data_IF_100846697698
#
_entry.id   IF_100846697698
#
_cell.length_a   1.000
_cell.length_b   1.000
_cell.length_c   1.000
_cell.angle_alpha   90.00
_cell.angle_beta   90.00
_cell.angle_gamma   90.00
#
_symmetry.space_group_name_H-M   'P 1'
#
loop_
_entity.id
_entity.type
_entity.pdbx_description
1 polymer ?
#
# COMPACT_ATOMS: atom_id res chain seq x y z
N UNK A 1 0.30 1.86 -26.64
CA UNK A 1 0.64 1.35 -25.08
C UNK A 1 0.52 -0.46 -25.36
N UNK A 2 1.20 -1.42 -24.66
CA UNK A 2 0.97 -2.74 -24.94
C UNK A 2 -0.08 -3.01 -23.69
N UNK A 3 -1.10 -3.48 -24.31
CA UNK A 3 -2.30 -4.16 -23.81
C UNK A 3 -2.10 -4.81 -22.33
N UNK A 4 -2.70 -4.63 -20.89
CA UNK A 4 -2.13 -5.67 -20.10
C UNK A 4 -2.74 -7.09 -20.37
N UNK A 5 -1.99 -7.82 -19.62
CA UNK A 5 -2.42 -9.27 -19.80
C UNK A 5 -3.28 -9.64 -18.31
N UNK A 6 -4.21 -10.76 -19.34
CA UNK A 6 -5.21 -11.06 -17.76
C UNK A 6 -4.47 -11.78 -16.14
N UNK A 7 -3.18 -12.52 -16.83
CA UNK A 7 -2.21 -12.71 -15.74
C UNK A 7 -0.60 -12.03 -16.55
N UNK A 8 -0.27 -11.14 -15.28
CA UNK A 8 1.13 -10.76 -15.67
C UNK A 8 2.74 -11.65 -15.56
N UNK A 9 3.02 -11.57 -16.59
CA UNK A 9 3.84 -11.95 -17.27
C UNK A 9 5.10 -12.65 -15.98
N UNK A 10 5.54 -12.24 -14.82
CA UNK A 10 6.08 -12.54 -14.05
C UNK A 10 5.60 -13.46 -12.94
N UNK A 11 3.99 -13.66 -13.22
CA UNK A 11 3.50 -14.58 -12.37
C UNK A 11 3.36 -16.47 -13.62
N UNK A 12 3.52 -16.22 -14.36
CA UNK A 12 3.77 -17.15 -15.06
C UNK A 12 5.15 -18.10 -15.11
N UNK A 13 5.36 -19.18 -14.68
CA UNK A 13 6.44 -20.29 -14.41
C UNK A 13 7.13 -20.53 -15.83
N UNK A 14 8.39 -20.29 -15.82
CA UNK A 14 8.91 -20.86 -17.46
C UNK A 14 9.08 -22.04 -17.73
N UNK A 15 9.11 -22.36 -19.04
CA UNK A 15 8.57 -23.63 -19.39
C UNK A 15 9.84 -24.82 -18.69
N UNK A 16 9.69 -25.70 -18.44
CA UNK A 16 10.66 -26.41 -17.65
C UNK A 16 10.22 -27.64 -16.81
N UNK A 17 11.25 -28.66 -16.74
CA UNK A 17 11.43 -29.62 -15.88
C UNK A 17 12.60 -29.93 -14.80
N UNK A 18 12.12 -29.91 -13.87
CA UNK A 18 14.10 -30.53 -12.84
C UNK A 18 13.63 -31.81 -12.18
N UNK A 19 14.88 -32.55 -12.31
CA UNK A 19 14.95 -33.66 -11.98
C UNK A 19 15.24 -33.66 -10.05
N UNK A 20 14.03 -33.99 -9.35
CA UNK A 20 14.07 -34.54 -7.59
C UNK A 20 14.92 -36.05 -7.69
N UNK A 21 15.57 -36.06 -6.49
CA UNK A 21 16.06 -36.71 -5.72
C UNK A 21 15.64 -37.41 -4.22
N UNK A 22 14.94 -38.17 -4.24
CA UNK A 22 14.21 -38.87 -3.34
C UNK A 22 14.47 -40.04 -2.98
N UNK A 23 15.95 -40.64 -2.18
CA UNK A 23 15.61 -42.11 -1.79
C UNK A 23 16.13 -42.82 -3.05
N UNK A 24 17.43 -42.42 -3.61
CA UNK A 24 17.96 -42.65 -4.48
C UNK A 24 17.37 -43.05 -6.09
N UNK A 25 16.02 -42.22 -5.86
CA UNK A 25 15.12 -42.48 -7.35
C UNK A 25 15.07 -40.88 -7.45
N UNK A 26 15.11 -41.04 -8.96
CA UNK A 26 14.73 -39.52 -9.78
C UNK A 26 13.75 -39.53 -10.04
N UNK A 27 12.74 -38.23 -9.93
CA UNK A 27 11.87 -38.50 -10.12
C UNK A 27 11.41 -36.74 -11.16
N UNK A 28 10.28 -36.84 -12.13
CA UNK A 28 11.26 -35.68 -12.95
C UNK A 28 9.63 -34.42 -13.01
N UNK A 29 9.60 -33.05 -12.08
CA UNK A 29 8.94 -32.58 -12.04
C UNK A 29 8.91 -31.62 -13.25
N UNK A 30 7.16 -31.20 -13.46
CA UNK A 30 6.86 -30.46 -14.92
C UNK A 30 6.24 -29.07 -14.07
N UNK A 31 6.50 -27.84 -15.07
CA UNK A 31 5.24 -27.02 -14.60
C UNK A 31 4.32 -27.31 -15.66
N UNK A 32 3.20 -27.68 -15.43
CA UNK A 32 2.03 -27.21 -16.21
C UNK A 32 1.53 -26.42 -16.18
N UNK A 33 0.53 -26.01 -16.91
CA UNK A 33 -0.31 -25.11 -16.63
C UNK A 33 -1.59 -25.01 -17.29
N UNK A 34 -3.30 -25.11 -16.64
CA UNK A 34 -4.32 -25.50 -16.95
C UNK A 34 -4.88 -23.81 -17.10
N UNK A 35 -4.98 -23.28 -17.87
CA UNK A 35 -5.74 -21.99 -17.89
C UNK A 35 -7.51 -22.11 -18.44
N UNK A 36 -8.54 -21.45 -17.78
CA UNK A 36 -9.52 -21.80 -18.44
C UNK A 36 -9.94 -20.07 -18.25
N UNK A 37 -9.95 -19.07 -19.74
CA UNK A 37 -10.62 -18.04 -19.50
C UNK A 37 -12.03 -17.49 -19.87
N UNK A 38 -12.37 -17.00 -19.07
CA UNK A 38 -13.48 -15.87 -19.16
C UNK A 38 -13.85 -15.13 -19.78
N UNK A 39 -15.34 -14.90 -20.69
CA UNK A 39 -15.29 -13.59 -21.50
C UNK A 39 -16.87 -13.61 -21.19
N UNK A 40 -17.28 -12.99 -20.59
CA UNK A 40 -18.37 -12.27 -20.05
C UNK A 40 -18.45 -10.94 -19.92
N UNK A 41 -19.94 -10.54 -20.55
CA UNK A 41 -20.32 -9.55 -20.18
C UNK A 41 -20.33 -9.05 -18.86
N UNK A 42 -20.50 -7.43 -18.73
CA UNK A 42 -20.63 -7.21 -17.36
C UNK A 42 -22.32 -7.07 -16.59
N UNK A 43 -23.45 -7.62 -17.85
CA UNK A 43 -24.20 -7.67 -17.87
C UNK A 43 -25.14 -6.62 -17.58
N UNK A 44 -25.82 -6.17 -16.95
CA UNK A 44 -26.92 -5.15 -16.36
C UNK A 44 -26.12 -3.88 -15.42
N UNK A 45 -25.19 -4.43 -14.77
CA UNK A 45 -24.08 -3.56 -14.11
C UNK A 45 -22.91 -3.05 -15.38
N UNK A 46 -23.32 -3.30 -16.67
CA UNK A 46 -21.89 -2.66 -17.36
C UNK A 46 -22.32 -1.03 -17.32
N UNK A 47 -23.38 -0.25 -17.06
CA UNK A 47 -23.71 1.18 -17.00
C UNK A 47 -22.86 1.79 -15.58
N UNK A 48 -23.06 0.98 -14.36
CA UNK A 48 -21.89 1.25 -13.50
C UNK A 48 -20.75 1.13 -13.94
N UNK A 49 -20.00 0.44 -14.44
CA UNK A 49 -18.37 0.31 -14.68
C UNK A 49 -18.01 1.15 -15.72
N UNK A 50 -18.89 1.60 -16.52
CA UNK A 50 -18.95 2.73 -17.20
C UNK A 50 -19.42 3.87 -17.02
N UNK A 51 -20.03 3.99 -16.11
CA UNK A 51 -19.93 5.31 -15.31
C UNK A 51 -18.52 5.89 -14.69
N UNK A 52 -18.27 4.65 -13.92
CA UNK A 52 -17.16 4.93 -13.05
C UNK A 52 -15.34 4.94 -13.96
N UNK A 53 -15.50 4.32 -14.69
CA UNK A 53 -14.08 4.13 -16.26
C UNK A 53 -14.26 5.42 -17.25
N UNK A 54 -15.73 5.60 -17.72
CA UNK A 54 -15.94 6.92 -18.54
C UNK A 54 -15.92 8.33 -17.95
N UNK A 55 -17.12 8.07 -17.23
CA UNK A 55 -17.56 9.57 -16.89
C UNK A 55 -16.98 9.91 -15.78
N UNK A 56 -16.35 9.40 -15.09
CA UNK A 56 -15.78 9.28 -13.27
C UNK A 56 -17.19 9.79 -12.41
N UNK A 57 -18.42 8.98 -13.13
CA UNK A 57 -19.01 9.41 -11.71
C UNK A 57 -19.62 7.99 -11.50
N UNK A 58 -20.09 8.30 -9.84
CA UNK A 58 -20.61 6.87 -9.02
C UNK A 58 -22.38 6.83 -9.48
N UNK A 59 -22.66 5.36 -9.61
CA UNK A 59 -24.02 5.38 -9.54
C UNK A 59 -24.73 4.55 -8.89
N UNK A 60 -25.75 4.55 -8.39
CA UNK A 60 -26.32 3.38 -7.25
C UNK A 60 -27.60 2.98 -7.88
N UNK A 61 -28.71 2.28 -7.42
CA UNK A 61 -29.58 1.80 -8.26
C UNK A 61 -30.62 2.05 -7.18
N UNK A 62 -32.13 2.89 -7.24
CA UNK A 62 -32.81 3.40 -6.30
C UNK A 62 -34.74 2.11 -6.25
N UNK A 63 -34.61 1.84 -5.23
CA UNK A 63 -36.12 1.16 -5.69
C UNK A 63 -36.77 1.92 -5.91
N UNK A 64 -37.91 1.46 -6.82
CA UNK A 64 -39.21 2.50 -7.19
C UNK A 64 -40.53 2.36 -6.36
N UNK A 65 -40.36 1.26 -5.54
CA UNK A 65 -41.57 0.91 -4.19
C UNK A 65 -40.81 1.32 -2.94
N UNK A 66 -39.51 1.05 -2.26
CA UNK A 66 -39.31 1.60 -0.98
C UNK A 66 -38.33 2.86 -1.21
N UNK A 67 -37.57 2.97 -2.07
CA UNK A 67 -36.76 4.44 -1.97
C UNK A 67 -35.28 4.02 -2.19
N UNK A 68 -34.84 2.83 -1.60
CA UNK A 68 -33.89 2.48 -0.77
C UNK A 68 -32.56 2.45 -1.86
N UNK A 69 -31.76 3.29 -1.84
CA UNK A 69 -30.42 3.42 -2.66
C UNK A 69 -29.00 2.69 -2.45
N UNK A 70 -29.09 1.55 -3.53
CA UNK A 70 -27.36 0.62 -2.90
C UNK A 70 -26.48 1.47 -3.82
N UNK A 71 -25.55 1.35 -3.43
CA UNK A 71 -24.43 1.02 -4.06
C UNK A 71 -23.15 0.52 -3.70
N UNK A 72 -22.68 -0.37 -4.18
CA UNK A 72 -22.68 -0.52 -5.78
C UNK A 72 -24.05 -1.09 -6.08
N UNK A 73 -24.61 -0.63 -7.34
CA UNK A 73 -26.05 -1.35 -7.93
C UNK A 73 -25.94 -3.05 -7.46
N UNK A 74 -26.58 -3.67 -6.82
CA UNK A 74 -26.24 -4.93 -6.57
C UNK A 74 -27.60 -6.00 -7.77
N UNK A 75 -28.44 -5.40 -7.89
CA UNK A 75 -29.20 -5.85 -9.17
C UNK A 75 -30.63 -5.02 -9.62
N UNK A 76 -30.64 -5.09 -10.52
CA UNK A 76 -32.10 -4.13 -11.55
C UNK A 76 -33.42 -4.07 -10.91
N UNK A 77 -33.47 -5.16 -9.84
CA UNK A 77 -34.52 -5.15 -8.63
C UNK A 77 -34.65 -5.54 -7.66
N UNK A 78 -35.30 -4.63 -6.45
CA UNK A 78 -35.31 -4.86 -5.04
C UNK A 78 -35.30 -6.58 -4.59
N UNK A 79 -34.59 -6.93 -4.01
CA UNK A 79 -34.80 -8.58 -3.13
C UNK A 79 -36.13 -8.15 -1.84
N UNK A 80 -35.90 -6.91 -1.48
CA UNK A 80 -37.13 -6.69 -0.01
C UNK A 80 -38.60 -6.11 -0.47
N UNK A 81 -38.89 -5.90 -2.08
CA UNK A 81 -39.67 -5.35 -2.28
C UNK A 81 -40.67 -6.09 -3.43
N UNK A 82 -40.43 -7.45 -3.27
CA UNK A 82 -40.77 -8.39 -4.24
C UNK A 82 -40.30 -8.21 -5.65
N UNK A 83 -39.22 -7.85 -5.91
CA UNK A 83 -38.41 -7.53 -7.23
C UNK A 83 -39.03 -6.39 -8.04
N UNK A 84 -39.19 -5.60 -7.50
CA UNK A 84 -39.51 -4.35 -7.83
C UNK A 84 -38.22 -3.28 -8.64
N UNK A 85 -38.51 -2.73 -9.60
CA UNK A 85 -37.63 -2.26 -10.31
C UNK A 85 -37.02 -0.89 -9.87
N UNK A 86 -35.48 -1.00 -9.67
CA UNK A 86 -34.65 -0.22 -9.07
C UNK A 86 -34.05 0.72 -10.57
N UNK A 87 -34.47 2.33 -10.45
CA UNK A 87 -33.62 3.33 -11.25
C UNK A 87 -31.86 3.35 -11.17
N UNK A 88 -31.24 3.64 -12.09
CA UNK A 88 -29.90 3.64 -11.80
C UNK A 88 -30.20 5.77 -11.22
N UNK A 89 -29.21 5.62 -10.76
CA UNK A 89 -29.27 7.01 -10.14
C UNK A 89 -27.38 7.17 -9.96
N UNK A 90 -27.25 8.62 -10.01
CA UNK A 90 -26.32 9.13 -9.33
C UNK A 90 -26.17 9.78 -7.72
N UNK A 91 -25.04 9.08 -6.93
CA UNK A 91 -24.74 9.36 -5.78
C UNK A 91 -23.66 10.31 -5.61
N UNK A 92 -23.74 10.95 -4.48
CA UNK A 92 -22.41 12.02 -4.55
C UNK A 92 -20.72 10.88 -3.95
N UNK A 93 -19.52 11.71 -4.45
CA UNK A 93 -18.47 11.22 -3.73
C UNK A 93 -17.90 11.35 -2.70
N UNK A 94 -18.74 11.91 -2.01
CA UNK A 94 -18.18 11.59 -0.63
C UNK A 94 -19.00 11.22 0.26
N UNK A 95 -18.46 10.52 1.36
CA UNK A 95 -19.03 9.19 2.15
C UNK A 95 -18.21 9.14 3.18
N UNK A 96 -19.34 8.65 4.11
CA UNK A 96 -18.70 8.22 5.37
C UNK A 96 -18.31 6.75 5.94
N UNK A 97 -16.96 6.77 6.40
CA UNK A 97 -16.68 5.06 6.72
C UNK A 97 -17.56 4.63 7.44
N UNK A 98 -18.34 3.20 7.67
CA UNK A 98 -19.33 2.56 8.05
C UNK A 98 -18.18 1.64 9.49
N UNK A 99 -17.28 1.65 8.79
CA UNK A 99 -16.27 0.84 10.32
C UNK A 99 -14.79 1.18 10.14
N UNK A 100 -14.08 1.36 11.22
CA UNK A 100 -12.93 0.99 11.02
C UNK A 100 -12.46 0.11 10.15
N UNK A 101 -11.38 0.43 9.14
CA UNK A 101 -10.78 -0.33 8.01
C UNK A 101 -9.57 -1.25 8.25
N UNK A 102 -9.80 -2.17 8.30
CA UNK A 102 -8.28 -3.18 8.54
C UNK A 102 -7.31 -2.91 7.40
N UNK A 103 -6.20 -2.68 7.80
CA UNK A 103 -5.22 -2.20 7.07
C UNK A 103 -4.01 -3.94 6.21
N UNK A 104 -3.80 -3.57 5.04
CA UNK A 104 -3.45 -4.84 4.46
C UNK A 104 -2.02 -3.99 4.02
N UNK A 105 -1.18 -4.99 4.69
CA UNK A 105 0.22 -4.74 4.97
C UNK A 105 1.13 -5.35 4.28
N UNK A 106 0.76 -6.70 4.13
CA UNK A 106 1.25 -8.39 3.65
C UNK A 106 0.08 -8.81 3.22
N UNK A 107 0.24 -8.04 1.26
CA UNK A 107 -0.79 -8.38 0.72
C UNK A 107 -0.46 -10.18 -0.15
N UNK A 108 -1.16 -10.71 -0.80
CA UNK A 108 -0.96 -12.24 -1.45
C UNK A 108 -0.17 -11.27 -2.88
N UNK A 109 0.51 -12.31 -3.48
CA UNK A 109 1.50 -11.64 -5.45
C UNK A 109 0.15 -10.73 -5.91
N UNK A 110 -0.89 -11.48 -6.03
CA UNK A 110 -1.35 -11.01 -6.74
C UNK A 110 -2.00 -9.19 -6.88
N UNK A 111 -1.72 -8.95 -5.12
CA UNK A 111 -2.55 -7.63 -4.85
C UNK A 111 -0.88 -7.16 -3.86
N UNK A 112 0.08 -7.41 -4.14
CA UNK A 112 1.32 -7.01 -3.60
C UNK A 112 1.30 -5.42 -3.99
N UNK A 113 1.08 -4.90 -5.09
CA UNK A 113 1.97 -3.55 -5.76
C UNK A 113 0.93 -2.72 -4.92
N UNK A 114 -0.57 -3.05 -4.57
CA UNK A 114 -1.83 -2.19 -3.68
C UNK A 114 -1.35 -2.07 -2.29
N UNK A 115 -0.05 -2.64 -1.48
CA UNK A 115 0.34 -2.97 -0.27
C UNK A 115 0.99 -1.69 0.19
N UNK A 116 0.78 -0.84 1.03
CA UNK A 116 -0.30 -1.08 2.31
C UNK A 116 -1.57 -0.18 1.43
N UNK A 117 -2.84 -0.98 1.70
CA UNK A 117 -4.24 -0.17 1.83
C UNK A 117 -5.02 -0.59 3.03
N UNK A 118 -6.20 0.15 3.24
CA UNK A 118 -7.00 -0.22 4.18
C UNK A 118 -8.30 -0.61 2.99
N UNK A 119 -9.33 -1.83 3.84
CA UNK A 119 -10.13 -2.14 3.05
C UNK A 119 -11.27 -1.50 3.73
N UNK A 120 -12.04 -0.83 2.96
CA UNK A 120 -13.60 -0.24 4.28
C UNK A 120 -14.42 -0.27 3.22
N UNK A 121 -15.24 0.07 4.09
CA UNK A 121 -17.71 0.19 3.79
C UNK A 121 -17.10 1.31 4.00
N UNK A 122 -18.01 2.57 2.66
CA UNK A 122 -18.26 4.02 2.70
C UNK A 122 -19.39 3.84 2.27
N UNK A 123 -20.40 4.45 3.04
CA UNK A 123 -21.95 4.79 2.77
C UNK A 123 -21.62 6.26 2.18
N UNK A 124 -21.64 6.15 1.18
CA UNK A 124 -22.04 7.91 -0.15
C UNK A 124 -23.11 8.76 0.35
N UNK A 125 -22.95 10.08 0.49
CA UNK A 125 -24.05 10.95 0.07
C UNK A 125 -25.13 10.62 -0.20
N UNK A 126 -26.41 10.27 -0.38
CA UNK A 126 -27.43 10.37 -1.09
C UNK A 126 -27.81 7.85 -1.46
N UNK A 127 -26.57 7.48 -0.81
CA UNK A 127 -26.88 6.03 -0.90
C UNK A 127 -26.97 5.62 0.83
N UNK A 128 -27.95 4.22 0.56
CA UNK A 128 -28.61 3.75 2.03
C UNK A 128 -27.62 2.48 2.70
N UNK A 129 -26.70 2.16 1.61
CA UNK A 129 -25.72 1.04 1.44
C UNK A 129 -23.99 1.52 1.39
N UNK A 130 -23.36 0.36 2.05
CA UNK A 130 -21.82 0.80 1.74
C UNK A 130 -21.10 0.06 1.05
N UNK A 131 -20.09 0.95 0.24
CA UNK A 131 -19.73 0.22 -0.99
C UNK A 131 -18.09 -0.39 -0.71
N UNK A 132 -17.82 -1.68 -0.82
CA UNK A 132 -16.72 -2.16 -0.17
C UNK A 132 -15.60 -1.29 -1.38
N UNK A 133 -14.31 -0.78 -0.56
CA UNK A 133 -13.62 0.69 -1.39
C UNK A 133 -11.97 -0.07 -0.80
N UNK A 134 -10.75 0.46 -1.21
CA UNK A 134 -9.58 0.70 -1.12
C UNK A 134 -9.51 1.70 -0.40
N UNK A 135 -8.72 2.41 0.59
CA UNK A 135 -8.23 3.21 1.04
C UNK A 135 -6.98 3.67 1.52
N UNK A 136 -6.34 4.84 1.08
CA UNK A 136 -5.22 5.52 1.44
C UNK A 136 -5.23 6.74 1.80
N UNK A 137 -3.67 7.15 2.62
CA UNK A 137 -3.71 8.49 2.58
C UNK A 137 -2.48 9.29 1.52
N UNK A 138 -2.67 10.49 2.22
CA UNK A 138 -1.52 11.42 1.87
C UNK A 138 -0.74 11.71 2.73
N UNK A 139 -1.38 11.59 3.97
CA UNK A 139 -0.06 11.66 5.05
C UNK A 139 1.17 10.56 5.03
N UNK A 140 1.47 10.02 3.76
CA UNK A 140 2.66 9.03 3.96
C UNK A 140 2.19 7.67 4.16
N UNK A 141 2.57 6.94 5.19
CA UNK A 141 1.92 5.48 5.32
C UNK A 141 0.87 5.74 5.97
N UNK A 142 -0.37 4.65 5.41
CA UNK A 142 -1.12 4.39 6.09
C UNK A 142 -0.99 3.56 7.36
N UNK A 143 -1.24 4.02 8.21
CA UNK A 143 -1.28 3.04 9.76
C UNK A 143 -2.62 3.44 10.44
N UNK A 144 -2.89 2.36 11.28
CA UNK A 144 -4.05 2.60 12.60
C UNK A 144 -4.36 4.18 13.24
N UNK A 145 -5.51 4.00 13.28
CA UNK A 145 -5.67 5.45 13.37
C UNK A 145 -5.95 6.74 12.54
N UNK A 146 -5.28 6.84 11.69
CA UNK A 146 -5.84 8.08 10.69
C UNK A 146 -7.50 7.39 10.07
N UNK A 147 -7.69 6.57 9.50
CA UNK A 147 -8.99 6.40 8.84
C UNK A 147 -9.95 5.33 9.87
N UNK A 148 -10.60 6.01 10.57
CA UNK A 148 -11.91 5.26 11.52
C UNK A 148 -13.09 5.37 11.36
N UNK A 149 -14.14 4.82 11.91
CA UNK A 149 -15.83 4.59 11.62
C UNK A 149 -16.22 5.99 11.78
N UNK A 150 -17.07 6.45 11.33
CA UNK A 150 -17.16 8.00 11.11
C UNK A 150 -16.34 9.31 10.41
N UNK A 151 -14.95 9.00 10.05
CA UNK A 151 -14.01 9.72 8.92
C UNK A 151 -15.13 9.77 7.79
N UNK A 152 -15.03 11.02 7.14
CA UNK A 152 -15.33 11.33 5.94
C UNK A 152 -14.40 11.34 4.85
N UNK A 153 -14.47 10.61 3.92
CA UNK A 153 -13.88 10.19 2.89
C UNK A 153 -14.44 10.56 1.27
N UNK A 154 -13.65 11.04 0.80
CA UNK A 154 -13.67 11.37 -1.05
C UNK A 154 -13.67 10.52 -1.50
N UNK A 155 -13.75 9.91 -2.65
CA UNK A 155 -14.15 8.94 -3.63
C UNK A 155 -12.96 9.43 -4.76
N UNK A 156 -12.00 9.16 -5.29
CA UNK A 156 -10.58 8.89 -5.85
C UNK A 156 -10.78 8.38 -6.98
N UNK A 157 -10.64 8.54 -8.40
CA UNK A 157 -10.48 7.82 -9.75
C UNK A 157 -8.92 8.01 -10.17
N UNK A 158 -8.75 6.85 -10.01
CA UNK A 158 -7.75 6.18 -10.62
C UNK A 158 -7.05 6.79 -12.22
N UNK A 159 -6.22 7.40 -12.46
CA UNK A 159 -5.78 7.88 -13.95
C UNK A 159 -6.56 6.68 -14.87
N UNK A 160 -5.49 5.66 -14.91
CA UNK A 160 -5.52 4.28 -15.82
C UNK A 160 -7.31 3.51 -15.55
N UNK A 161 -8.19 3.44 -15.35
CA UNK A 161 -9.07 2.86 -15.43
C UNK A 161 -10.09 1.86 -16.37
N UNK A 162 -9.94 0.55 -16.15
CA UNK A 162 -10.09 -0.84 -16.95
C UNK A 162 -11.67 -1.29 -17.01
N UNK A 163 -12.17 -0.79 -16.38
CA UNK A 163 -14.14 -1.13 -16.08
C UNK A 163 -13.93 -1.66 -14.81
N UNK A 164 -13.04 -1.89 -13.55
CA UNK A 164 -13.18 -2.75 -12.38
C UNK A 164 -13.50 -2.07 -10.98
N UNK A 165 -13.89 -2.68 -9.92
CA UNK A 165 -14.27 -2.08 -8.72
C UNK A 165 -12.53 -1.09 -8.37
N UNK A 166 -11.48 -1.43 -8.76
CA UNK A 166 -9.96 -1.07 -8.53
C UNK A 166 -9.75 0.21 -9.33
N UNK A 167 -10.52 0.82 -9.78
CA UNK A 167 -10.10 2.19 -11.23
C UNK A 167 -10.66 3.34 -9.84
N UNK A 168 -10.98 2.98 -8.52
CA UNK A 168 -11.44 4.12 -7.72
C UNK A 168 -11.09 3.49 -6.38
N UNK A 169 -10.57 4.46 -5.03
CA UNK A 169 -10.45 4.37 -4.29
C UNK A 169 -11.05 5.52 -3.40
N UNK A 170 -10.01 5.52 -2.15
CA UNK A 170 -10.70 6.91 -0.98
C UNK A 170 -9.97 7.32 -0.31
N UNK A 171 -9.38 8.62 0.13
CA UNK A 171 -8.88 9.21 0.93
C UNK A 171 -9.89 9.87 1.93
N UNK A 172 -9.40 10.29 2.92
CA UNK A 172 -10.00 11.05 3.92
C UNK A 172 -10.37 12.64 3.85
N UNK A 173 -11.37 13.26 3.65
CA UNK A 173 -11.57 14.77 3.23
C UNK A 173 -10.73 15.50 3.94
N UNK A 174 -10.31 15.57 5.25
CA UNK A 174 -9.74 16.33 6.05
C UNK A 174 -8.39 16.26 5.14
N UNK A 175 -7.52 15.35 4.31
CA UNK A 175 -6.15 15.27 3.65
C UNK A 175 -6.74 16.28 2.50
N UNK A 176 -7.38 16.82 1.78
CA UNK A 176 -7.98 17.30 0.54
C UNK A 176 -8.43 18.80 0.76
N UNK A 177 -8.36 19.68 -0.07
CA UNK A 177 -8.88 21.10 -0.37
C UNK A 177 -9.86 21.27 -0.42
N UNK A 178 -10.43 22.24 -0.21
CA UNK A 178 -12.15 22.18 -0.19
C UNK A 178 -12.59 22.01 -1.83
N UNK A 179 -11.61 22.56 -2.89
CA UNK A 179 -11.81 22.56 -4.15
C UNK A 179 -12.17 20.81 -4.87
N UNK A 180 -10.83 20.38 -3.56
CA UNK A 180 -10.97 19.06 -4.33
C UNK A 180 -12.03 17.99 -3.81
N UNK A 181 -12.11 18.58 -2.66
CA UNK A 181 -13.48 17.97 -2.26
C UNK A 181 -15.04 17.82 -2.92
N UNK A 182 -14.98 19.11 -3.73
CA UNK A 182 -16.01 19.57 -4.13
C UNK A 182 -16.15 19.39 -6.01
N UNK A 183 -14.21 18.69 -6.32
CA UNK A 183 -14.70 18.46 -7.76
C UNK A 183 -15.47 16.97 -7.70
N UNK A 184 -15.95 16.88 -9.00
CA UNK A 184 -16.51 15.46 -9.33
C UNK A 184 -15.62 15.07 -10.27
N UNK A 185 -15.33 13.90 -10.00
CA UNK A 185 -14.37 13.33 -10.74
C UNK A 185 -12.75 13.26 -10.71
N UNK A 186 -12.43 13.38 -8.96
CA UNK A 186 -11.30 13.79 -9.14
C UNK A 186 -10.21 12.69 -9.04
N UNK A 187 -9.19 12.92 -9.93
CA UNK A 187 -8.36 11.60 -10.24
C UNK A 187 -6.71 11.94 -9.37
N UNK A 188 -6.08 10.50 -9.44
CA UNK A 188 -5.16 10.32 -8.06
C UNK A 188 -3.85 11.12 -8.54
N UNK A 189 -3.64 11.40 -10.06
CA UNK A 189 -3.05 12.27 -10.66
C UNK A 189 -3.12 13.92 -10.14
N UNK A 190 -4.50 14.15 -9.75
CA UNK A 190 -4.70 15.37 -9.61
C UNK A 190 -4.42 16.10 -7.85
N UNK A 191 -4.09 15.17 -7.13
CA UNK A 191 -3.56 14.94 -5.78
C UNK A 191 -2.35 15.13 -5.63
N UNK A 192 -1.93 15.81 -4.33
CA UNK A 192 -0.42 16.13 -3.82
C UNK A 192 -0.29 14.65 -3.09
N UNK A 193 0.44 13.70 -3.68
CA UNK A 193 1.14 12.56 -3.00
C UNK A 193 2.54 12.39 -2.48
N UNK A 194 3.25 13.46 -2.47
CA UNK A 194 4.64 13.77 -2.50
C UNK A 194 4.86 14.87 -2.01
N UNK A 195 4.20 15.77 -1.22
CA UNK A 195 4.12 16.28 0.31
C UNK A 195 3.88 15.75 1.35
N UNK A 196 3.76 14.83 1.96
CA UNK A 196 3.12 14.90 2.86
C UNK A 196 3.53 15.07 4.11
N UNK A 197 2.93 15.87 5.34
CA UNK A 197 3.33 16.48 6.38
C UNK A 197 4.83 16.02 7.37
N UNK A 198 5.97 15.96 7.39
CA UNK A 198 6.56 15.31 8.20
C UNK A 198 6.05 15.27 9.81
N UNK A 199 6.34 14.76 10.57
CA UNK A 199 5.89 14.50 11.99
C UNK A 199 7.28 15.65 12.50
N UNK A 200 6.73 15.93 13.28
CA UNK A 200 7.67 17.24 14.20
C UNK A 200 8.35 16.45 15.07
N UNK A 201 9.60 16.65 15.04
CA UNK A 201 10.80 16.16 16.12
C UNK A 201 10.87 17.11 17.38
N UNK A 202 11.22 16.63 18.18
CA UNK A 202 11.30 17.30 19.64
C UNK A 202 12.93 18.24 19.40
N UNK A 203 12.92 19.32 20.11
CA UNK A 203 14.49 19.85 20.25
C UNK A 203 15.41 18.91 20.61
N UNK A 204 16.56 19.15 19.94
CA UNK A 204 17.47 17.78 20.59
C UNK A 204 18.58 18.07 21.59
N UNK A 205 18.28 17.40 23.04
CA UNK A 205 19.55 17.81 23.92
C UNK A 205 20.84 17.13 23.64
N UNK A 206 22.28 17.70 24.55
CA UNK A 206 23.16 16.80 23.96
C UNK A 206 23.46 15.43 24.25
N UNK A 207 22.51 15.09 25.61
CA UNK A 207 22.63 13.31 25.87
C UNK A 207 21.82 12.97 24.17
N UNK A 208 20.99 13.40 23.60
CA UNK A 208 20.41 13.13 22.52
C UNK A 208 21.18 12.82 20.66
N UNK A 209 22.10 13.63 20.79
CA UNK A 209 23.37 14.30 19.59
C UNK A 209 24.48 13.30 20.22
N UNK A 210 24.73 12.93 21.80
CA UNK A 210 25.64 11.79 22.01
C UNK A 210 24.82 10.22 21.86
N UNK A 211 23.70 9.92 22.02
CA UNK A 211 23.09 8.95 21.82
C UNK A 211 22.82 8.85 20.07
N UNK A 212 22.55 9.37 19.49
CA UNK A 212 22.67 9.21 18.05
C UNK A 212 23.96 8.96 16.94
N UNK A 213 25.34 9.73 17.92
CA UNK A 213 26.43 9.19 17.21
C UNK A 213 26.76 7.70 17.93
N UNK A 214 26.77 7.43 19.25
CA UNK A 214 26.93 6.27 18.93
C UNK A 214 25.96 5.34 18.83
N UNK A 215 24.58 5.03 18.27
CA UNK A 215 23.75 4.50 17.30
C UNK A 215 23.98 4.19 16.21
N UNK A 216 24.63 5.35 15.63
CA UNK A 216 24.81 5.44 14.24
C UNK A 216 26.37 4.63 13.73
N UNK A 217 26.87 4.90 15.04
CA UNK A 217 27.70 3.78 14.53
C UNK A 217 27.53 2.35 14.29
N UNK A 218 26.93 1.88 15.44
CA UNK A 218 26.27 0.78 15.45
C UNK A 218 25.73 -0.31 14.24
N UNK A 219 24.79 1.47 14.38
CA UNK A 219 24.30 0.93 12.95
C UNK A 219 25.16 0.57 11.14
N UNK A 220 25.80 1.44 11.44
CA UNK A 220 27.13 1.04 10.44
C UNK A 220 27.97 -0.09 10.09
N UNK A 221 28.19 -0.87 11.33
CA UNK A 221 28.82 -2.03 11.18
C UNK A 221 27.78 -2.96 11.07
N UNK A 222 26.77 -2.88 11.47
CA UNK A 222 25.52 -3.69 11.02
C UNK A 222 25.26 -3.91 9.26
N UNK A 223 25.33 -2.64 9.23
CA UNK A 223 25.27 -2.39 7.45
C UNK A 223 26.29 -3.11 7.14
N UNK A 224 27.65 -2.60 7.27
CA UNK A 224 28.82 -3.50 6.78
C UNK A 224 28.81 -5.28 6.78
N UNK A 225 28.04 -5.91 7.85
CA UNK A 225 27.56 -6.91 8.19
C UNK A 225 26.92 -7.64 6.94
N UNK A 226 25.71 -6.92 6.77
CA UNK A 226 24.70 -7.48 5.82
C UNK A 226 25.46 -7.17 4.94
N UNK A 227 26.44 -6.58 4.07
CA UNK A 227 26.82 -6.34 2.86
C UNK A 227 28.06 -7.53 2.65
N UNK A 228 28.38 -8.53 3.53
CA UNK A 228 28.98 -9.21 3.70
C UNK A 228 28.48 -10.52 3.84
N UNK A 229 26.93 -10.03 3.87
CA UNK A 229 26.01 -11.65 4.02
C UNK A 229 25.69 -11.88 2.78
N UNK A 230 25.51 -12.72 1.55
CA UNK A 230 25.17 -13.10 0.50
C UNK A 230 23.59 -13.11 0.43
N UNK A 231 22.95 -13.51 1.62
CA UNK A 231 21.55 -13.99 1.82
C UNK A 231 21.17 -12.89 2.05
N UNK A 232 21.50 -11.74 2.74
CA UNK A 232 21.26 -10.67 3.05
C UNK A 232 21.22 -9.49 1.97
N UNK A 233 22.63 -9.78 1.49
CA UNK A 233 22.34 -8.64 -0.49
C UNK A 233 21.43 -9.35 -1.41
N UNK A 234 21.39 -10.54 -1.53
CA UNK A 234 19.75 -11.10 -2.44
C UNK A 234 18.83 -10.50 -1.76
N UNK A 235 18.20 -10.30 -0.51
CA UNK A 235 17.12 -9.66 -0.10
C UNK A 235 16.58 -8.30 -0.94
N UNK A 236 18.03 -7.60 -0.99
CA UNK A 236 18.14 -6.14 -1.87
C UNK A 236 18.32 -6.06 -3.23
N UNK A 237 18.81 -7.61 -3.85
CA UNK A 237 18.96 -7.60 -5.52
C UNK A 237 17.95 -6.82 -6.35
N UNK A 238 18.14 -6.35 -7.54
CA UNK A 238 17.79 -5.33 -8.12
C UNK A 238 16.37 -4.57 -7.49
N UNK A 239 16.90 -3.86 -6.24
CA UNK A 239 16.58 -2.50 -5.41
C UNK A 239 17.12 -1.58 -5.65
N UNK A 240 16.79 -0.54 -5.40
CA UNK A 240 17.60 0.54 -5.74
C UNK A 240 16.83 1.55 -5.14
N UNK A 241 17.31 1.99 -3.82
CA UNK A 241 16.94 3.41 -3.56
C UNK A 241 17.53 4.29 -2.27
N UNK A 242 17.32 5.67 -1.97
CA UNK A 242 17.81 6.36 -1.60
C UNK A 242 17.13 7.24 -0.25
N UNK A 243 17.24 7.02 1.05
CA UNK A 243 15.93 6.75 1.94
C UNK A 243 17.12 8.10 2.83
N UNK A 244 16.24 9.36 3.30
CA UNK A 244 16.29 10.26 4.07
C UNK A 244 16.33 10.13 5.48
N UNK A 245 16.80 9.82 6.62
CA UNK A 245 16.20 9.62 7.78
C UNK A 245 16.47 10.67 8.83
N UNK A 246 15.62 10.96 9.29
CA UNK A 246 15.72 12.20 10.28
C UNK A 246 15.14 11.68 11.62
N UNK A 247 16.24 11.85 12.78
CA UNK A 247 15.82 11.29 13.87
C UNK A 247 15.66 12.71 15.29
N UNK A 248 15.15 12.74 16.24
CA UNK A 248 15.64 14.17 17.33
C UNK A 248 17.10 14.22 17.11
N UNK A 249 18.46 13.43 17.27
CA UNK A 249 19.20 13.61 17.61
C UNK A 249 20.52 13.79 16.05
N UNK A 250 19.94 13.90 15.40
CA UNK A 250 20.17 13.94 14.03
C UNK A 250 19.64 13.20 12.89
N UNK A 251 20.58 13.62 11.48
CA UNK A 251 19.80 12.80 10.37
C UNK A 251 20.70 12.45 9.53
N UNK A 252 20.15 10.99 8.86
CA UNK A 252 21.69 10.39 8.14
C UNK A 252 21.06 9.53 6.82
N UNK A 253 21.79 9.45 5.45
CA UNK A 253 21.22 8.55 4.52
C UNK A 253 21.70 7.25 4.71
N UNK A 254 20.93 6.62 3.92
CA UNK A 254 20.48 5.00 4.29
C UNK A 254 20.58 5.08 2.34
N UNK A 255 20.88 4.56 1.57
CA UNK A 255 21.35 4.07 0.34
C UNK A 255 21.48 2.35 -0.48
N UNK A 256 20.38 2.24 -0.93
CA UNK A 256 20.38 0.54 -1.61
C UNK A 256 20.74 0.71 -2.92
N UNK A 257 21.77 -0.09 -3.30
CA UNK A 257 21.88 -0.69 -4.77
C UNK A 257 22.15 -1.49 -5.02
N UNK A 258 21.46 -2.29 -6.05
CA UNK A 258 21.59 -3.93 -6.19
C UNK A 258 22.34 -4.56 -5.12
N UNK A 259 21.65 -4.78 -4.30
CA UNK A 259 22.25 -5.79 -3.21
C UNK A 259 23.11 -5.28 -2.33
N UNK A 260 23.92 -3.97 -2.22
CA UNK A 260 24.24 -3.37 -1.85
C UNK A 260 23.76 -2.38 -0.51
N UNK A 261 24.26 -2.04 -0.01
CA UNK A 261 23.33 -1.04 1.20
C UNK A 261 25.02 0.40 1.91
N UNK A 262 24.46 0.99 1.88
CA UNK A 262 25.31 1.81 2.25
C UNK A 262 24.61 2.77 3.42
N UNK A 263 25.34 3.44 4.44
CA UNK A 263 24.86 4.66 5.70
C UNK A 263 26.09 5.87 5.33
N UNK A 264 25.45 7.00 5.35
CA UNK A 264 25.80 8.34 5.00
C UNK A 264 25.73 9.79 6.22
N UNK A 265 26.33 10.25 7.03
CA UNK A 265 26.06 11.47 7.25
C UNK A 265 25.59 12.40 6.66
N UNK A 266 24.85 12.68 5.59
CA UNK A 266 24.46 13.38 4.39
C UNK A 266 23.26 13.75 4.55
N UNK A 267 23.15 14.98 4.25
CA UNK A 267 21.30 14.82 3.26
C UNK A 267 21.60 14.68 2.30
N UNK A 268 20.62 14.33 1.50
CA UNK A 268 20.25 13.83 0.11
C UNK A 268 19.49 15.14 -0.18
N UNK A 269 19.88 15.59 -1.15
CA UNK A 269 19.06 16.61 -2.14
C UNK A 269 18.27 15.95 -2.91
N UNK A 270 17.78 14.65 -3.46
CA UNK A 270 16.53 14.72 -4.13
C UNK A 270 16.50 12.60 -3.08
N UNK A 271 15.95 12.49 -1.88
CA UNK A 271 15.78 11.44 -1.21
C UNK A 271 14.68 10.82 -2.26
N UNK A 272 14.34 9.25 -2.40
CA UNK A 272 13.17 8.54 -2.86
C UNK A 272 11.91 8.36 -2.05
N UNK A 273 12.46 8.57 -0.62
CA UNK A 273 11.50 8.98 0.38
C UNK A 273 12.18 9.45 1.55
N UNK A 274 11.31 9.59 3.14
CA UNK A 274 11.66 10.11 4.00
C UNK A 274 11.37 9.02 5.17
N UNK A 275 12.41 9.31 5.93
CA UNK A 275 12.03 8.22 7.03
C UNK A 275 12.12 9.01 8.35
N UNK A 276 11.41 9.56 8.97
CA UNK A 276 11.18 10.18 10.82
C UNK A 276 11.26 9.15 11.99
N UNK A 277 12.24 9.10 12.82
CA UNK A 277 12.07 8.75 13.76
C UNK A 277 12.45 9.66 15.00
N UNK A 278 11.64 9.62 16.14
CA UNK A 278 12.18 10.19 17.06
C UNK A 278 13.20 9.71 17.69
N UNK A 279 13.20 8.47 18.49
CA UNK A 279 14.78 7.43 18.86
C UNK A 279 14.64 6.89 17.61
N UNK A 280 16.50 7.12 17.50
CA UNK A 280 17.07 6.17 16.37
C UNK A 280 16.90 4.28 17.03
N UNK A 281 16.85 4.32 18.09
CA UNK A 281 16.96 3.04 18.72
C UNK A 281 15.82 2.10 17.67
N UNK A 282 14.35 3.28 17.78
CA UNK A 282 13.58 2.43 16.66
C UNK A 282 13.86 1.16 15.40
N UNK A 283 15.07 2.20 14.79
CA UNK A 283 15.75 1.65 13.50
C UNK A 283 16.72 0.97 14.04
N UNK A 284 17.61 1.45 14.58
CA UNK A 284 18.69 0.31 15.11
C UNK A 284 18.40 -1.39 15.73
N UNK A 285 16.89 -1.43 16.40
CA UNK A 285 16.49 -2.38 16.84
C UNK A 285 16.34 -3.52 15.58
N UNK A 286 15.41 -2.84 14.60
CA UNK A 286 14.95 -3.15 13.24
C UNK A 286 16.03 -3.75 12.71
N UNK A 287 17.26 -3.11 12.20
CA UNK A 287 18.41 -3.98 12.06
C UNK A 287 19.14 -4.74 12.15
N UNK A 288 19.14 -4.55 13.80
CA UNK A 288 19.48 -5.74 14.75
C UNK A 288 19.06 -7.09 15.32
N UNK A 289 16.90 -7.00 14.25
CA UNK A 289 16.52 -7.88 14.27
C UNK A 289 15.73 -8.42 15.59
N UNK A 290 16.12 -7.13 16.91
CA UNK A 290 15.28 -7.22 17.56
C UNK A 290 14.00 -7.03 18.48
N UNK A 291 13.42 -6.77 16.88
CA UNK A 291 11.86 -6.58 16.34
C UNK A 291 11.85 -6.05 14.92
N UNK A 292 10.90 -6.13 14.56
CA UNK A 292 10.53 -5.80 12.98
C UNK A 292 10.23 -3.95 12.76
N UNK A 293 11.09 -3.55 12.21
CA UNK A 293 11.13 -2.48 11.33
C UNK A 293 9.73 -2.48 11.45
N UNK A 294 8.88 -2.68 10.24
CA UNK A 294 7.51 -2.65 9.86
C UNK A 294 6.64 -2.78 10.97
N UNK A 295 6.68 -3.46 12.33
CA UNK A 295 6.00 -3.26 13.55
C UNK A 295 5.90 -1.62 14.20
N UNK A 296 7.50 -1.20 13.90
CA UNK A 296 7.90 0.33 14.41
C UNK A 296 7.22 0.87 13.78
N UNK A 297 7.31 0.54 12.58
CA UNK A 297 5.86 1.56 11.38
C UNK A 297 4.54 1.55 11.84
N UNK A 298 4.14 0.00 11.67
CA UNK A 298 2.70 0.18 12.40
C UNK A 298 2.26 0.92 14.05
N UNK A 299 3.29 0.85 14.28
CA UNK A 299 2.83 1.67 15.84
C UNK A 299 3.42 2.99 15.89
N UNK A 300 3.98 3.40 14.59
CA UNK A 300 4.01 5.20 14.69
C UNK A 300 5.23 5.20 15.23
N UNK A 301 6.26 4.40 15.54
CA UNK A 301 7.94 4.57 16.04
C UNK A 301 8.67 5.59 14.78
N UNK A 302 8.45 4.82 13.54
CA UNK A 302 8.92 5.38 12.52
C UNK A 302 7.80 5.96 11.71
N UNK A 303 7.63 6.76 11.13
CA UNK A 303 7.23 7.11 9.89
C UNK A 303 8.03 7.48 8.63
N UNK A 304 6.89 7.28 7.50
CA UNK A 304 7.61 6.97 6.16
C UNK A 304 6.88 7.84 5.66
N UNK A 305 7.29 8.93 4.24
CA UNK A 305 7.13 9.73 3.46
C UNK A 305 5.81 8.69 2.22
N UNK A 306 6.59 7.90 1.83
CA UNK A 306 5.02 7.16 0.72
C UNK A 306 5.06 5.46 1.26
N UNK A 307 3.72 6.04 1.31
CA UNK A 307 2.64 4.50 1.63
C UNK A 307 3.82 3.16 0.85
N UNK A 308 4.17 3.18 -0.57
CA UNK A 308 4.23 2.33 -1.21
C UNK A 308 5.71 1.72 -0.84
N UNK A 309 6.29 2.59 -0.31
CA UNK A 309 8.64 2.50 0.19
C UNK A 309 7.58 1.24 1.62
N UNK A 310 6.84 1.29 2.09
CA UNK A 310 6.87 -0.09 2.50
C UNK A 310 7.40 -1.21 2.77
N UNK A 311 7.14 -1.18 1.30
CA UNK A 311 8.28 -2.39 0.54
C UNK A 311 9.48 -2.48 0.62
N UNK A 312 9.96 -1.36 1.44
CA UNK A 312 11.53 -0.91 1.32
C UNK A 312 11.54 -1.21 2.42
N UNK A 313 10.91 -0.64 3.57
CA UNK A 313 11.15 -1.55 4.56
C UNK A 313 10.68 -3.31 5.12
N UNK A 314 9.54 -3.85 4.59
CA UNK A 314 10.20 -5.53 4.68
C UNK A 314 11.62 -5.79 3.36
N UNK A 315 11.96 -5.05 2.49
CA UNK A 315 13.23 -5.77 2.35
C UNK A 315 14.49 -5.31 3.76
N UNK A 316 14.43 -4.00 4.63
CA UNK A 316 15.52 -4.04 5.30
C UNK A 316 15.10 -5.19 6.33
N UNK A 317 13.76 -5.31 6.74
CA UNK A 317 13.43 -6.63 7.94
C UNK A 317 14.42 -8.01 7.67
N UNK A 318 13.75 -8.30 5.88
CA UNK A 318 14.38 -9.44 5.52
C UNK A 318 16.15 -9.69 5.68
N UNK A 319 16.62 -8.67 5.13
CA UNK A 319 18.23 -8.21 5.42
C UNK A 319 18.81 -8.55 6.25
N UNK A 320 17.80 -8.00 7.78
CA UNK A 320 18.05 -8.51 9.30
C UNK A 320 17.99 -9.92 10.12
N UNK A 321 17.17 -10.24 9.22
CA UNK A 321 16.66 -11.39 9.58
C UNK A 321 18.11 -13.03 9.15
N UNK A 322 17.85 -12.28 7.82
CA UNK A 322 18.93 -13.45 7.17
C UNK A 322 20.57 -13.20 8.15
N UNK A 323 20.61 -11.50 8.77
CA UNK A 323 22.13 -11.64 9.22
C UNK A 323 22.11 -12.16 10.54
N UNK A 324 20.72 -11.92 11.01
CA UNK A 324 20.91 -13.04 12.26
C UNK A 324 20.85 -14.60 12.46
N UNK A 325 20.26 -15.31 11.26
CA UNK A 325 20.30 -16.52 10.91
C UNK A 325 21.60 -17.11 10.41
N UNK A 326 22.22 -16.66 9.81
CA UNK A 326 23.48 -17.30 9.79
C UNK A 326 24.73 -16.94 10.68
N UNK A 327 24.45 -16.26 11.74
CA UNK A 327 25.31 -16.13 13.35
C UNK A 327 24.67 -17.15 14.35
N UNK A 328 23.62 -17.91 14.04
CA UNK A 328 23.16 -19.03 14.40
C UNK A 328 24.03 -20.22 14.17
N UNK A 329 24.37 -20.33 12.93
CA UNK A 329 25.11 -21.58 12.47
C UNK A 329 26.19 -22.06 12.94
#
# INVERSE_FOLDING_TARGET
MKRKKVIDEIYIPDVGSQVETIDGKEYLITNDAMYTFFRRTKGEFSAFFLALKNEKRLLGCRCTKCGIVRVPPFLTHCPDCNFAPTEMIEVEQVGIMNSTPPITYFATSLFQHMAPYGRGRVIFKGADTAMSINLYTTTGILVPGIIKKGTEVKLIFRDERIGEMIDVFCIPTAELTQEEINKNGLQESEIDWETPQEPSLPVASEEDSNQYRKVLDEMKGLIEDMNRNESARKAIAGWKRDIQVKTRGGQFAIMIDDGDIKLTESALSSPDFIMVCDDIHSLLDGLAYRGAITDSVINKKIWISKNMEFNTIFKLDRMARFLVRSKKV
#
